data_IF_810874969105
#
_entry.id   IF_810874969105
#
_cell.length_a   1.000
_cell.length_b   1.000
_cell.length_c   1.000
_cell.angle_alpha   90.00
_cell.angle_beta   90.00
_cell.angle_gamma   90.00
#
_symmetry.space_group_name_H-M   'P 1'
#
loop_
_entity.id
_entity.type
_entity.pdbx_description
1 polymer ?
#
# COMPACT_ATOMS: atom_id res chain seq x y z
N UNK A 1 -4.11 -33.62 -21.58
CA UNK A 1 -4.66 -33.15 -21.03
C UNK A 1 -4.50 -33.31 -20.67
N UNK A 2 -4.18 -33.07 -20.45
CA UNK A 2 -4.36 -32.32 -20.18
C UNK A 2 -4.65 -31.72 -19.50
N UNK A 3 -4.19 -31.53 -19.60
CA UNK A 3 -4.41 -31.22 -19.42
C UNK A 3 -4.09 -30.46 -18.66
N UNK A 4 -3.29 -30.39 -18.94
CA UNK A 4 -4.19 -29.75 -18.60
C UNK A 4 -3.69 -29.28 -18.59
N UNK A 5 -3.33 -29.62 -18.35
CA UNK A 5 -3.47 -28.95 -18.27
C UNK A 5 -3.59 -27.82 -17.56
N UNK A 6 -3.05 -28.53 -17.63
CA UNK A 6 -3.28 -27.65 -17.46
C UNK A 6 -3.16 -27.30 -17.26
N UNK A 7 -3.11 -26.97 -17.44
CA UNK A 7 -3.05 -26.20 -16.47
C UNK A 7 -3.06 -25.54 -16.30
N UNK A 8 -2.74 -25.92 -16.38
CA UNK A 8 -3.10 -25.51 -16.11
C UNK A 8 -2.82 -25.17 -15.13
N UNK A 9 -2.99 -25.31 -15.46
CA UNK A 9 -2.71 -24.93 -14.96
C UNK A 9 -2.38 -24.24 -14.26
N UNK A 10 -2.26 -24.72 -14.52
CA UNK A 10 -1.89 -23.76 -14.19
C UNK A 10 -2.18 -22.59 -13.77
N UNK A 11 -2.18 -23.48 -13.91
CA UNK A 11 -2.54 -22.68 -12.62
C UNK A 11 -1.72 -21.83 -12.02
N UNK A 12 -1.51 -20.67 -12.24
CA UNK A 12 -0.88 -19.95 -11.96
C UNK A 12 -1.20 -19.92 -10.50
N UNK A 13 -0.37 -19.56 -9.66
CA UNK A 13 -0.38 -19.39 -8.51
C UNK A 13 -0.20 -17.68 -8.01
N UNK A 14 -1.18 -17.18 -8.32
CA UNK A 14 -1.26 -15.31 -7.82
C UNK A 14 -0.61 -15.51 -6.45
N UNK A 15 0.41 -14.41 -6.38
CA UNK A 15 0.57 -14.26 -4.92
C UNK A 15 -0.89 -13.23 -4.47
N UNK A 16 -1.57 -13.36 -3.54
CA UNK A 16 -2.29 -12.25 -3.27
C UNK A 16 -1.72 -10.94 -2.77
N UNK A 17 -2.65 -9.99 -3.69
CA UNK A 17 -2.48 -8.66 -3.65
C UNK A 17 -2.60 -7.97 -2.34
N UNK A 18 -1.57 -7.08 -2.15
CA UNK A 18 -1.54 -6.19 -0.47
C UNK A 18 -3.05 -5.23 -0.81
N UNK A 19 -3.58 -5.16 -0.07
CA UNK A 19 -4.29 -4.34 0.45
C UNK A 19 -3.94 -3.01 0.62
N UNK A 20 -4.56 -1.62 0.65
CA UNK A 20 -3.94 -0.59 0.81
C UNK A 20 -3.85 -0.31 1.91
N UNK A 21 -4.25 -0.77 2.83
CA UNK A 21 -3.99 -1.09 4.49
C UNK A 21 -2.54 -1.82 5.03
N UNK A 22 -2.43 -2.47 3.57
CA UNK A 22 -1.41 -2.93 4.73
C UNK A 22 0.15 -2.46 3.99
N UNK A 23 -0.26 -1.82 2.19
CA UNK A 23 0.74 -0.84 2.06
C UNK A 23 1.04 0.61 2.57
N UNK A 24 -0.14 0.73 3.57
CA UNK A 24 0.16 2.28 4.45
C UNK A 24 0.95 1.27 5.37
N UNK A 25 0.91 0.22 6.34
CA UNK A 25 1.83 -0.38 7.04
C UNK A 25 2.94 -0.02 6.74
N UNK A 26 3.52 -0.82 5.97
CA UNK A 26 4.57 -1.45 5.10
C UNK A 26 5.40 0.02 5.35
N UNK A 27 4.77 1.42 4.47
CA UNK A 27 5.42 2.18 4.18
C UNK A 27 5.25 3.37 5.76
N UNK A 28 4.58 3.17 6.38
CA UNK A 28 4.57 3.42 7.72
C UNK A 28 6.20 3.24 8.80
N UNK A 29 6.18 1.62 8.67
CA UNK A 29 7.21 1.40 9.28
C UNK A 29 8.14 1.36 8.27
N UNK A 30 8.58 1.31 7.32
CA UNK A 30 9.81 2.02 6.86
C UNK A 30 10.22 3.10 7.07
N UNK A 31 9.40 3.96 6.98
CA UNK A 31 9.84 5.70 7.31
C UNK A 31 9.94 5.63 8.57
N UNK A 32 9.49 4.95 9.30
CA UNK A 32 9.86 5.01 10.91
C UNK A 32 11.41 4.68 11.38
N UNK A 33 11.22 3.34 10.66
CA UNK A 33 12.69 2.73 10.60
C UNK A 33 14.05 3.31 10.11
N UNK A 34 14.06 4.33 9.40
CA UNK A 34 14.84 5.41 8.86
C UNK A 34 14.68 6.89 9.54
N UNK A 35 13.93 6.82 10.37
CA UNK A 35 13.88 7.91 11.25
C UNK A 35 13.38 9.22 11.19
N UNK A 36 12.30 8.89 9.63
CA UNK A 36 11.59 10.45 9.30
C UNK A 36 10.41 9.86 9.63
N UNK A 37 9.89 11.18 9.65
CA UNK A 37 7.98 11.20 10.07
C UNK A 37 7.47 10.73 9.22
N UNK A 38 6.72 9.58 9.74
CA UNK A 38 5.76 8.98 8.65
C UNK A 38 4.32 9.80 8.03
N UNK A 39 4.13 10.64 8.90
CA UNK A 39 2.74 10.94 9.20
C UNK A 39 3.06 12.42 7.54
N UNK A 40 4.00 13.36 8.20
CA UNK A 40 4.49 14.94 7.09
C UNK A 40 4.73 13.67 5.38
N UNK A 41 5.60 12.71 5.66
CA UNK A 41 5.97 11.97 4.89
C UNK A 41 4.69 11.36 3.54
N UNK A 42 4.34 11.12 4.28
CA UNK A 42 3.36 10.21 3.46
C UNK A 42 1.70 11.29 2.76
N UNK A 43 1.41 12.52 4.02
CA UNK A 43 0.72 13.72 3.63
C UNK A 43 1.89 13.97 2.40
N UNK A 44 2.35 14.21 2.56
CA UNK A 44 3.61 14.67 1.47
C UNK A 44 3.18 14.51 0.14
N UNK A 45 3.17 13.09 0.31
CA UNK A 45 3.22 12.31 -1.20
C UNK A 45 1.85 12.55 -1.62
N UNK A 46 1.15 12.67 -0.60
CA UNK A 46 -0.37 12.61 -1.23
C UNK A 46 -1.04 13.50 -2.06
N UNK A 47 -0.55 14.74 -1.51
CA UNK A 47 -0.57 16.38 -1.63
C UNK A 47 0.09 16.54 -2.84
N UNK A 48 1.21 15.76 -3.04
CA UNK A 48 1.92 16.37 -4.32
C UNK A 48 2.16 15.34 -5.43
N UNK A 49 2.10 13.97 -5.07
CA UNK A 49 2.24 12.81 -5.99
C UNK A 49 3.72 12.65 -6.29
N UNK A 50 5.00 13.06 -5.71
CA UNK A 50 5.94 12.94 -5.81
C UNK A 50 6.19 11.72 -4.95
N UNK A 51 6.72 10.80 -5.28
CA UNK A 51 7.36 9.53 -4.73
C UNK A 51 8.61 9.63 -4.00
N UNK A 52 9.48 11.16 -3.79
CA UNK A 52 10.57 10.86 -3.36
C UNK A 52 10.29 11.33 -1.65
N UNK A 53 9.04 11.99 -1.57
CA UNK A 53 8.41 11.35 0.01
C UNK A 53 8.37 10.16 0.82
N UNK A 54 8.71 9.50 0.14
CA UNK A 54 8.22 7.66 0.39
C UNK A 54 10.20 7.22 0.55
N UNK A 55 10.30 6.68 1.27
CA UNK A 55 11.70 5.92 1.59
C UNK A 55 11.46 4.58 0.22
N UNK A 56 12.57 4.48 -0.04
CA UNK A 56 12.85 3.35 -1.01
C UNK A 56 13.28 2.20 -0.37
N UNK A 57 13.22 1.99 1.63
CA UNK A 57 13.64 1.27 2.17
C UNK A 57 12.13 -0.45 2.24
N UNK A 58 12.55 -1.44 2.57
CA UNK A 58 11.71 -2.33 2.50
C UNK A 58 10.79 -2.21 1.41
N UNK A 59 11.14 -1.35 -0.37
CA UNK A 59 10.47 -1.24 -1.59
C UNK A 59 9.28 -0.26 -1.06
N UNK A 60 9.22 0.45 -0.25
CA UNK A 60 8.18 1.25 0.54
C UNK A 60 8.12 2.11 -1.12
N UNK A 61 8.68 2.51 -1.25
CA UNK A 61 8.42 3.63 -2.06
C UNK A 61 7.62 2.85 -3.64
N UNK A 62 7.82 1.90 -4.18
CA UNK A 62 7.47 1.33 -5.17
C UNK A 62 6.30 0.62 -5.07
N UNK A 63 5.60 0.21 -3.80
CA UNK A 63 4.90 -0.21 -3.35
C UNK A 63 3.37 0.64 -3.08
N UNK A 64 3.54 1.68 -2.72
CA UNK A 64 2.81 2.79 -2.48
C UNK A 64 2.25 3.67 -4.36
N UNK A 65 3.39 3.27 -4.74
CA UNK A 65 3.25 3.69 -6.36
C UNK A 65 1.86 2.97 -6.86
N UNK A 66 1.80 2.09 -6.23
CA UNK A 66 1.16 1.23 -7.01
C UNK A 66 -0.60 1.10 -6.78
N UNK A 67 -0.55 2.31 -5.59
CA UNK A 67 -1.95 2.50 -4.94
C UNK A 67 -2.62 4.13 -5.67
N UNK A 68 -3.28 4.14 -6.26
CA UNK A 68 -3.34 5.50 -6.29
C UNK A 68 -4.18 6.38 -4.95
N UNK A 69 -3.44 7.52 -5.45
CA UNK A 69 -3.35 8.28 -4.23
C UNK A 69 -4.91 8.41 -3.50
N UNK A 70 -5.97 8.58 -4.01
CA UNK A 70 -7.71 8.82 -3.62
C UNK A 70 -7.80 7.52 -2.87
N UNK A 71 -7.45 5.69 -3.14
CA UNK A 71 -7.62 5.40 -2.37
C UNK A 71 -6.89 5.25 -0.99
N UNK A 72 -5.58 5.86 -1.12
CA UNK A 72 -5.25 5.92 0.55
C UNK A 72 -5.38 7.00 0.99
N UNK A 73 -6.47 7.77 0.60
CA UNK A 73 -7.14 8.76 1.13
C UNK A 73 -8.60 8.18 1.44
N UNK A 74 -8.89 7.29 0.63
CA UNK A 74 -10.28 6.51 1.65
C UNK A 74 -9.97 5.37 2.64
N UNK A 75 -9.16 5.00 2.40
CA UNK A 75 -8.74 4.02 3.37
C UNK A 75 -8.19 4.75 4.83
N UNK A 76 -7.68 5.49 4.98
CA UNK A 76 -7.44 6.28 6.03
C UNK A 76 -8.60 7.14 5.93
N UNK A 77 -9.68 7.53 5.68
CA UNK A 77 -10.93 7.84 5.97
C UNK A 77 -11.64 7.14 6.87
N UNK A 78 -12.31 6.15 6.11
CA UNK A 78 -12.98 5.22 6.46
C UNK A 78 -12.52 4.30 7.38
N UNK A 79 -11.53 4.34 8.01
CA UNK A 79 -10.83 3.95 9.46
C UNK A 79 -10.68 4.91 10.52
N UNK A 80 -10.77 6.16 10.00
CA UNK A 80 -11.26 7.00 11.22
C UNK A 80 -12.46 7.25 11.50
N UNK A 81 -13.43 6.90 10.16
CA UNK A 81 -14.79 6.76 10.60
C UNK A 81 -15.23 5.67 11.85
N UNK A 82 -14.93 4.93 11.49
CA UNK A 82 -14.90 3.90 11.95
C UNK A 82 -14.49 3.65 13.62
N UNK A 83 -13.31 4.29 13.78
CA UNK A 83 -12.91 3.94 14.89
C UNK A 83 -13.50 5.62 15.50
N UNK A 84 -14.26 6.18 15.45
CA UNK A 84 -15.08 7.41 15.77
C UNK A 84 -16.44 7.30 16.51
N UNK A 85 -16.56 5.90 15.32
CA UNK A 85 -18.06 5.20 15.28
C UNK A 85 -19.02 5.96 14.70
N UNK A 86 -18.51 6.47 13.77
CA UNK A 86 -19.54 7.82 12.98
C UNK A 86 -20.75 6.90 12.00
N UNK A 87 -20.29 5.78 12.06
CA UNK A 87 -21.23 5.31 10.90
C UNK A 87 -22.45 4.34 11.50
#
# INVERSE_FOLDING_TARGET
>A
MENINNTQFFTVQKEPELQVRDVLEIVFRALSEKGYNPVNQIVGYIMSGDPTYITSHNNARSLIMKVERDELVEEVLRAYIKNNSWD
#
